data_IF_653388480601
#
_entry.id   IF_653388480601
#
_cell.length_a   1.000
_cell.length_b   1.000
_cell.length_c   1.000
_cell.angle_alpha   90.00
_cell.angle_beta   90.00
_cell.angle_gamma   90.00
#
_symmetry.space_group_name_H-M   'P 1'
#
loop_
_entity.id
_entity.type
_entity.pdbx_description
1 polymer ?
#
# COMPACT_ATOMS: atom_id res chain seq x y z
N UNK A 1 -12.68 -5.05 -1.20
CA UNK A 1 -13.05 -5.08 -2.61
C UNK A 1 -12.11 -5.68 -3.38
N UNK A 2 -12.11 -6.87 -3.98
CA UNK A 2 -11.18 -7.03 -4.64
C UNK A 2 -11.16 -7.08 -6.03
N UNK A 3 -9.51 -6.83 -6.24
CA UNK A 3 -9.30 -6.35 -7.56
C UNK A 3 -8.17 -7.33 -7.95
N UNK A 4 -7.96 -8.49 -7.43
CA UNK A 4 -6.50 -9.42 -7.63
C UNK A 4 -6.76 -9.78 -9.51
N UNK A 5 -7.86 -9.18 -10.23
CA UNK A 5 -7.90 -9.71 -11.76
C UNK A 5 -7.89 -8.80 -12.70
N UNK A 6 -7.76 -7.54 -11.67
CA UNK A 6 -8.00 -5.91 -12.34
C UNK A 6 -6.63 -5.49 -12.89
N UNK A 7 -6.74 -5.01 -14.12
CA UNK A 7 -5.70 -3.89 -14.62
C UNK A 7 -5.31 -2.70 -13.19
N UNK A 8 -3.94 -2.63 -12.91
CA UNK A 8 -3.76 -1.04 -12.22
C UNK A 8 -4.07 -0.21 -12.89
N UNK A 9 -3.95 -0.03 -14.36
CA UNK A 9 -3.94 1.06 -14.73
C UNK A 9 -5.65 1.44 -14.59
N UNK A 10 -6.51 0.15 -14.43
CA UNK A 10 -8.35 0.66 -14.30
C UNK A 10 -8.25 1.06 -12.61
N UNK A 11 -6.95 0.41 -11.29
CA UNK A 11 -7.72 0.42 -10.34
C UNK A 11 -6.97 1.50 -10.00
N UNK A 12 -5.99 2.37 -10.27
CA UNK A 12 -5.02 3.78 -9.55
C UNK A 12 -6.22 4.59 -9.95
N UNK A 13 -6.71 4.71 -11.10
CA UNK A 13 -7.21 6.02 -11.31
C UNK A 13 -8.55 6.22 -9.94
N UNK A 14 -9.71 5.25 -9.88
CA UNK A 14 -10.58 5.42 -8.66
C UNK A 14 -10.27 5.33 -7.30
N UNK A 15 -8.84 4.87 -7.47
CA UNK A 15 -8.25 4.99 -5.43
C UNK A 15 -7.95 6.52 -5.46
N UNK A 16 -7.60 6.89 -6.05
CA UNK A 16 -6.88 8.52 -6.49
C UNK A 16 -7.48 9.89 -6.85
N UNK A 17 -8.84 8.96 -7.83
CA UNK A 17 -10.06 10.15 -7.78
C UNK A 17 -9.97 11.13 -8.36
N UNK A 18 -8.92 10.16 -9.56
CA UNK A 18 -8.59 11.42 -10.61
C UNK A 18 -7.98 9.99 -11.74
N UNK A 19 -8.53 10.99 -13.23
CA UNK A 19 -7.92 10.36 -14.56
C UNK A 19 -6.41 10.42 -14.15
N UNK A 20 -5.54 9.33 -14.63
CA UNK A 20 -4.35 9.26 -14.42
C UNK A 20 -3.64 9.06 -16.09
N UNK A 21 -2.90 9.68 -16.75
CA UNK A 21 -1.88 9.76 -17.60
C UNK A 21 -1.21 8.00 -17.91
N UNK A 22 -1.11 7.76 -19.47
CA UNK A 22 -0.46 6.16 -18.78
C UNK A 22 1.07 6.29 -18.69
N UNK A 23 1.72 7.70 -18.70
CA UNK A 23 3.24 7.61 -18.56
C UNK A 23 3.10 7.53 -17.12
N UNK A 24 2.43 8.40 -16.18
CA UNK A 24 2.05 8.16 -14.65
C UNK A 24 2.58 6.93 -14.22
N UNK A 25 1.43 6.26 -14.88
CA UNK A 25 1.19 4.82 -14.38
C UNK A 25 2.76 3.90 -14.74
N UNK A 26 3.06 4.15 -15.83
CA UNK A 26 4.76 3.35 -16.12
C UNK A 26 5.22 3.59 -15.18
N UNK A 27 5.45 5.15 -14.93
CA UNK A 27 6.60 5.52 -13.95
C UNK A 27 6.33 5.39 -12.80
N UNK A 28 5.21 4.73 -12.13
CA UNK A 28 4.71 4.80 -10.84
C UNK A 28 5.51 3.08 -10.51
N UNK A 29 5.49 2.25 -11.49
CA UNK A 29 5.79 1.16 -11.67
C UNK A 29 7.24 0.96 -11.97
N UNK A 30 8.06 2.51 -12.13
CA UNK A 30 9.59 2.13 -12.19
C UNK A 30 9.90 1.54 -13.49
N UNK A 31 8.93 1.93 -14.74
CA UNK A 31 8.61 1.33 -16.30
C UNK A 31 9.10 2.11 -17.18
N UNK A 32 10.13 1.88 -18.07
CA UNK A 32 9.66 2.19 -19.47
C UNK A 32 8.13 2.05 -20.29
N UNK A 33 7.46 2.59 -21.11
CA UNK A 33 6.38 2.34 -21.79
C UNK A 33 6.61 0.46 -22.42
N UNK A 34 7.32 0.52 -23.12
CA UNK A 34 7.66 -0.98 -23.64
C UNK A 34 8.02 -1.92 -22.89
N UNK A 35 8.24 -1.48 -21.29
CA UNK A 35 9.38 -2.84 -20.25
C UNK A 35 8.08 -2.95 -19.48
N UNK A 36 6.80 -1.90 -19.07
CA UNK A 36 5.59 -1.88 -19.03
C UNK A 36 4.54 -3.28 -19.30
N UNK A 37 4.53 -2.82 -20.74
CA UNK A 37 3.90 -3.83 -21.22
C UNK A 37 4.08 -5.14 -21.88
N UNK A 38 5.80 -5.31 -21.81
CA UNK A 38 5.83 -6.63 -21.81
C UNK A 38 5.49 -7.16 -20.38
N UNK A 39 5.59 -6.35 -18.76
CA UNK A 39 5.47 -6.95 -17.87
C UNK A 39 3.76 -7.27 -17.54
N UNK A 40 3.24 -6.04 -17.75
CA UNK A 40 1.89 -6.42 -17.76
C UNK A 40 1.14 -8.06 -18.23
N UNK A 41 1.71 -8.29 -19.82
CA UNK A 41 1.74 -8.81 -20.64
C UNK A 41 2.06 -10.58 -19.95
N UNK A 42 3.12 -10.52 -19.05
CA UNK A 42 3.68 -11.73 -18.79
C UNK A 42 3.54 -11.54 -17.21
N UNK A 43 2.29 -10.87 -16.50
CA UNK A 43 1.72 -11.11 -15.73
C UNK A 43 3.00 -10.78 -13.94
N UNK A 44 4.20 -9.78 -14.43
CA UNK A 44 4.71 -9.36 -13.53
C UNK A 44 4.57 -7.84 -12.79
N UNK A 45 3.04 -7.50 -13.11
CA UNK A 45 3.20 -5.87 -12.46
C UNK A 45 2.70 -6.34 -11.15
N UNK A 46 1.84 -6.95 -10.59
CA UNK A 46 1.31 -7.09 -9.59
C UNK A 46 2.44 -8.09 -8.89
N UNK A 47 3.42 -7.49 -8.01
CA UNK A 47 4.20 -7.71 -7.24
C UNK A 47 4.21 -6.88 -5.96
N UNK A 48 4.68 -7.36 -4.21
CA UNK A 48 4.83 -6.96 -3.64
C UNK A 48 5.53 -5.21 -3.94
N UNK A 49 6.56 -5.58 -4.16
CA UNK A 49 7.24 -4.49 -4.68
C UNK A 49 7.16 -3.36 -5.57
N UNK A 50 6.63 -3.68 -6.39
CA UNK A 50 5.40 -2.84 -7.63
C UNK A 50 4.53 -2.46 -6.99
N UNK A 51 3.77 -2.76 -6.10
CA UNK A 51 2.90 -2.20 -5.48
C UNK A 51 3.16 -1.52 -4.39
N UNK A 52 4.14 -1.69 -3.41
CA UNK A 52 4.95 -0.72 -2.51
C UNK A 52 5.16 0.61 -3.39
N UNK A 53 6.16 0.47 -4.44
CA UNK A 53 6.32 1.38 -5.55
C UNK A 53 5.26 2.36 -6.00
N UNK A 54 4.20 1.87 -6.48
CA UNK A 54 3.24 2.37 -6.88
C UNK A 54 2.25 3.32 -5.80
N UNK A 55 2.25 2.20 -4.40
CA UNK A 55 1.43 2.82 -3.59
C UNK A 55 2.52 4.50 -2.96
N UNK A 56 3.91 4.63 -3.04
CA UNK A 56 4.52 5.29 -2.58
C UNK A 56 4.78 6.79 -3.54
N UNK A 57 4.75 6.41 -5.11
CA UNK A 57 4.51 7.21 -5.64
C UNK A 57 3.38 8.01 -6.11
N UNK A 58 1.99 7.28 -5.39
CA UNK A 58 0.68 8.01 -5.27
C UNK A 58 0.11 8.60 -4.19
N UNK A 59 1.24 8.26 -3.29
CA UNK A 59 0.68 8.66 -1.68
C UNK A 59 -0.12 7.78 -1.16
N UNK A 60 -0.51 6.73 -2.07
CA UNK A 60 -1.28 5.69 -1.54
C UNK A 60 -1.07 4.69 -0.07
N UNK A 61 -1.43 3.78 0.83
CA UNK A 61 -1.52 2.96 1.82
C UNK A 61 -1.36 1.88 1.23
N UNK A 62 0.10 1.48 1.02
CA UNK A 62 0.93 0.42 0.65
C UNK A 62 0.01 -1.25 0.91
N UNK A 63 -0.39 -1.02 2.47
CA UNK A 63 -1.41 -2.41 2.72
C UNK A 63 -2.38 -2.34 1.69
N UNK A 64 -2.81 -1.40 1.91
CA UNK A 64 -4.36 -1.46 1.10
C UNK A 64 -4.07 -1.96 -0.68
N UNK A 65 -3.23 -1.41 -1.30
CA UNK A 65 -2.75 -2.34 -2.78
C UNK A 65 -2.30 -3.99 -2.15
N UNK A 66 -1.78 -4.53 -1.80
CA UNK A 66 -1.04 -5.48 -1.18
C UNK A 66 -2.57 -6.25 -0.95
N UNK A 67 -3.36 -5.97 0.33
CA UNK A 67 -4.78 -6.44 0.27
C UNK A 67 -5.99 -6.87 -0.93
N UNK A 68 -5.87 -5.38 -1.69
CA UNK A 68 -6.94 -5.45 -2.89
C UNK A 68 -6.40 -6.60 -4.26
N UNK A 69 -5.08 -6.82 -4.04
CA UNK A 69 -4.47 -7.73 -5.19
C UNK A 69 -4.24 -8.92 -4.83
N UNK A 70 -4.55 -9.32 -3.59
CA UNK A 70 -4.70 -10.27 -2.39
C UNK A 70 -3.18 -11.17 -2.24
N UNK A 71 -2.07 -9.97 -2.06
CA UNK A 71 -0.95 -10.70 -1.56
C UNK A 71 -1.00 -10.96 -0.29
N UNK A 72 -1.70 -10.64 0.39
CA UNK A 72 -2.04 -10.32 1.80
C UNK A 72 -3.33 -10.22 2.35
N UNK A 73 -3.78 -11.53 2.91
CA UNK A 73 -4.99 -12.01 3.27
C UNK A 73 -5.34 -10.60 4.26
N UNK A 74 -6.57 -9.98 4.30
CA UNK A 74 -7.22 -8.98 5.39
C UNK A 74 -6.77 -9.32 6.60
N UNK A 75 -6.76 -10.61 7.39
CA UNK A 75 -6.90 -11.10 8.46
C UNK A 75 -5.40 -11.20 8.15
N UNK A 76 -3.96 -11.26 8.03
CA UNK A 76 -2.84 -11.26 8.30
C UNK A 76 -2.57 -10.22 8.94
N UNK A 77 -3.26 -8.87 8.04
CA UNK A 77 -3.31 -7.41 8.77
C UNK A 77 -3.91 -7.24 10.40
N UNK A 78 -4.60 -7.72 10.72
CA UNK A 78 -5.57 -7.58 11.61
C UNK A 78 -4.41 -8.69 12.67
N UNK A 79 -4.03 -9.60 12.60
CA UNK A 79 -3.31 -10.11 13.19
C UNK A 79 -2.01 -9.74 13.93
N UNK A 80 -1.61 -8.85 12.38
CA UNK A 80 -0.16 -8.12 12.49
C UNK A 80 -0.44 -6.98 13.61
N UNK A 81 -1.68 -6.47 13.30
CA UNK A 81 -2.26 -5.19 14.16
C UNK A 81 -2.22 -5.45 15.90
N UNK A 82 -2.81 -6.70 16.11
CA UNK A 82 -3.52 -7.16 17.39
C UNK A 82 -1.97 -7.66 17.94
N UNK A 83 -0.70 -8.19 17.44
CA UNK A 83 0.27 -8.64 18.19
C UNK A 83 1.25 -7.73 18.15
N UNK A 84 0.86 -6.81 17.74
CA UNK A 84 2.47 -5.60 17.47
C UNK A 84 2.22 -4.77 19.06
N UNK A 85 2.84 -5.01 19.96
CA UNK A 85 3.06 -3.73 21.13
C UNK A 85 2.38 -2.69 20.35
N UNK A 86 1.79 -2.07 21.03
CA UNK A 86 1.00 -0.73 20.78
C UNK A 86 2.24 0.01 21.49
N UNK A 87 2.53 1.11 20.15
CA UNK A 87 3.52 1.56 20.63
C UNK A 87 2.70 3.04 22.14
N UNK A 88 3.38 2.86 23.29
CA UNK A 88 2.68 3.30 24.17
C UNK A 88 2.41 4.93 23.65
N UNK A 89 0.88 5.37 23.49
CA UNK A 89 1.23 6.76 23.35
C UNK A 89 0.82 7.62 24.34
N UNK A 90 1.56 8.83 24.00
CA UNK A 90 2.46 9.33 25.05
C UNK A 90 0.82 9.82 26.18
N UNK A 91 -0.45 9.50 25.47
CA UNK A 91 -1.57 10.01 25.83
C UNK A 91 -2.03 9.05 26.95
N UNK A 92 -1.14 7.58 26.69
CA UNK A 92 -1.61 6.21 27.85
C UNK A 92 -0.32 6.39 28.85
N UNK A 93 0.60 7.37 28.93
CA UNK A 93 1.59 7.56 29.95
C UNK A 93 0.61 8.47 31.05
N UNK A 94 -0.24 7.94 31.79
CA UNK A 94 -0.71 8.37 33.26
C UNK A 94 0.86 9.08 33.65
N UNK A 95 0.93 10.43 34.07
CA UNK A 95 1.86 10.76 35.16
C UNK A 95 1.92 10.07 36.19
N UNK A 96 3.25 9.39 37.07
CA UNK A 96 2.97 8.74 38.07
C UNK A 96 2.69 10.28 38.84
N UNK A 97 1.78 9.89 39.94
CA UNK A 97 1.36 10.68 40.85
C UNK A 97 2.43 10.30 41.87
N UNK A 98 3.20 9.42 41.88
CA UNK A 98 4.27 9.33 42.94
C UNK A 98 5.43 10.02 42.73
N UNK A 99 5.86 10.44 41.42
CA UNK A 99 7.07 11.05 41.05
C UNK A 99 7.60 11.93 41.11
N UNK A 100 8.17 12.70 42.27
CA UNK A 100 7.95 14.41 42.38
C UNK A 100 9.15 14.89 40.62
N UNK A 101 8.40 15.68 40.69
CA UNK A 101 8.52 16.76 39.88
C UNK A 101 10.24 17.42 40.14
N UNK A 102 11.33 16.76 39.24
CA UNK A 102 12.69 17.60 39.83
C UNK A 102 12.73 18.66 38.64
#
# INVERSE_FOLDING_TARGET
MDDRDKDPAVVLPYLIGRSLAATEVYEAFGYRKSAYYKAAREGRLITADNLIRVATYFGLNPVDLQVRYGLIPPEAVTDYVESAPHPARLRDLRPDPRKPSI
#
